data_IF_063827335639
#
_entry.id   IF_063827335639
#
_cell.length_a   1.000
_cell.length_b   1.000
_cell.length_c   1.000
_cell.angle_alpha   90.00
_cell.angle_beta   90.00
_cell.angle_gamma   90.00
#
_symmetry.space_group_name_H-M   'P 1'
#
loop_
_entity.id
_entity.type
_entity.pdbx_description
1 polymer ?
#
# COMPACT_ATOMS: atom_id res chain seq x y z
N UNK A 1 2.37 -3.91 -45.34
CA UNK A 1 1.03 -3.94 -44.55
C UNK A 1 1.16 -3.35 -42.94
N UNK A 2 0.81 -2.14 -42.50
CA UNK A 2 0.59 -1.62 -41.48
C UNK A 2 0.23 -1.96 -40.07
N UNK A 3 1.05 -2.52 -39.51
CA UNK A 3 0.33 -3.09 -38.18
C UNK A 3 -0.37 -2.36 -37.50
N UNK A 4 -1.76 -2.17 -36.98
CA UNK A 4 -2.44 -1.62 -36.37
C UNK A 4 -2.38 -1.47 -34.76
N UNK A 5 -2.29 -0.09 -34.18
CA UNK A 5 -1.23 0.36 -33.12
C UNK A 5 -3.13 0.03 -32.08
N UNK A 6 -2.70 -0.48 -31.27
CA UNK A 6 -4.04 -0.71 -30.17
C UNK A 6 -3.96 -0.04 -29.00
N UNK A 7 -5.03 1.49 -29.06
CA UNK A 7 -4.65 2.22 -28.06
C UNK A 7 -5.11 1.37 -26.79
N UNK A 8 -5.08 1.71 -25.76
CA UNK A 8 -5.04 1.35 -24.04
C UNK A 8 -6.12 1.85 -24.13
N UNK A 9 -7.28 1.72 -23.89
CA UNK A 9 -8.82 2.02 -23.19
C UNK A 9 -8.37 2.56 -21.80
N UNK A 10 -7.57 4.17 -21.43
CA UNK A 10 -8.08 4.68 -20.60
C UNK A 10 -9.06 5.25 -20.56
N UNK A 11 -9.80 4.64 -18.87
CA UNK A 11 -11.38 5.03 -18.74
C UNK A 11 -10.58 6.57 -18.15
N UNK A 12 -11.05 7.48 -18.68
CA UNK A 12 -11.26 9.15 -18.92
C UNK A 12 -11.70 9.24 -17.35
N UNK A 13 -11.12 10.23 -16.81
CA UNK A 13 -11.62 10.93 -15.41
C UNK A 13 -12.88 11.65 -15.39
N UNK A 14 -13.72 10.16 -15.35
CA UNK A 14 -15.59 10.68 -14.72
C UNK A 14 -15.69 11.89 -14.10
N UNK A 15 -16.50 13.25 -14.13
CA UNK A 15 -17.09 14.43 -13.28
C UNK A 15 -18.13 13.58 -12.77
N UNK A 16 -18.23 12.17 -12.68
CA UNK A 16 -20.00 11.47 -11.92
C UNK A 16 -18.94 10.57 -10.76
N UNK A 17 -19.19 11.07 -9.51
CA UNK A 17 -19.06 9.96 -8.71
C UNK A 17 -19.27 8.01 -8.91
N UNK A 18 -17.94 7.54 -9.07
CA UNK A 18 -18.68 6.09 -10.14
C UNK A 18 -18.02 5.40 -8.80
N UNK A 19 -19.18 4.82 -8.10
CA UNK A 19 -19.17 4.08 -6.83
C UNK A 19 -18.21 2.70 -7.65
N UNK A 20 -17.21 2.53 -7.34
CA UNK A 20 -16.24 1.32 -7.16
C UNK A 20 -16.97 -0.16 -6.17
N UNK A 21 -17.70 -1.05 -6.12
CA UNK A 21 -17.38 -2.30 -5.26
C UNK A 21 -16.00 -2.77 -5.06
N UNK A 22 -16.16 -2.55 -3.58
CA UNK A 22 -14.91 -3.53 -3.34
C UNK A 22 -14.84 -4.18 -2.20
N UNK A 23 -14.34 -5.12 -1.67
CA UNK A 23 -14.34 -5.79 0.09
C UNK A 23 -16.25 -6.10 0.67
N UNK A 24 -17.29 -6.09 -0.02
CA UNK A 24 -18.43 -6.35 -0.06
C UNK A 24 -18.74 -4.59 0.74
N UNK A 25 -18.49 -3.17 -0.32
CA UNK A 25 -18.73 -2.33 0.46
C UNK A 25 -18.73 -1.26 -1.45
N UNK A 26 -18.57 -0.30 -0.66
CA UNK A 26 -18.32 0.64 -2.38
C UNK A 26 -17.25 2.09 -1.66
N UNK A 27 -16.49 2.40 -2.73
CA UNK A 27 -15.78 3.51 -2.32
C UNK A 27 -16.24 4.73 -3.27
N UNK A 28 -15.55 5.79 -3.26
CA UNK A 28 -15.50 6.68 -4.58
C UNK A 28 -14.17 6.76 -4.94
N UNK A 29 -13.67 6.24 -5.81
CA UNK A 29 -12.29 6.43 -6.23
C UNK A 29 -12.14 7.66 -7.08
N UNK A 30 -11.11 8.29 -6.66
CA UNK A 30 -10.47 9.20 -7.74
C UNK A 30 -10.02 8.89 -8.98
N UNK A 31 -9.09 7.48 -8.92
CA UNK A 31 -8.16 6.98 -10.13
C UNK A 31 -8.73 5.32 -10.21
N UNK A 32 -9.16 4.77 -11.19
CA UNK A 32 -9.19 3.81 -11.49
C UNK A 32 -8.71 3.65 -12.88
N UNK A 33 -7.54 2.63 -12.59
CA UNK A 33 -6.98 1.94 -14.15
C UNK A 33 -6.83 0.43 -14.53
N UNK A 34 -6.63 -0.25 -15.42
CA UNK A 34 -6.69 -1.12 -16.01
C UNK A 34 -5.50 -0.74 -16.69
N UNK A 35 -4.12 -1.74 -16.71
CA UNK A 35 -2.96 -1.35 -16.98
C UNK A 35 -2.15 -3.21 -18.14
N UNK A 36 -2.86 -3.37 -19.03
CA UNK A 36 -2.79 -4.46 -19.73
C UNK A 36 -0.99 -5.11 -19.55
N UNK A 37 0.17 -4.33 -19.77
CA UNK A 37 1.22 -4.63 -19.47
C UNK A 37 1.88 -5.22 -18.02
N UNK A 38 0.99 -4.78 -16.94
CA UNK A 38 0.91 -5.40 -15.32
C UNK A 38 -0.52 -6.62 -14.85
N UNK A 39 -1.39 -6.27 -15.72
CA UNK A 39 -2.55 -7.01 -15.52
C UNK A 39 -2.38 -8.68 -15.63
N UNK A 40 -2.13 -9.72 -14.72
CA UNK A 40 -1.60 -11.07 -15.59
C UNK A 40 -2.44 -11.74 -16.11
N UNK A 41 -1.86 -12.14 -17.11
CA UNK A 41 -2.69 -13.12 -18.13
C UNK A 41 -3.07 -14.14 -16.98
N UNK A 42 -4.27 -14.66 -18.27
CA UNK A 42 -4.69 -16.36 -17.94
C UNK A 42 -6.19 -15.97 -16.83
N UNK A 43 -6.90 -17.01 -16.30
CA UNK A 43 -8.01 -17.23 -15.75
C UNK A 43 -7.42 -17.26 -14.10
N UNK A 44 -8.36 -16.57 -13.47
CA UNK A 44 -7.76 -16.06 -11.67
C UNK A 44 -8.87 -15.25 -11.42
N UNK A 45 -8.56 -14.85 -10.05
CA UNK A 45 -9.70 -13.80 -9.15
C UNK A 45 -8.92 -12.18 -9.41
N UNK A 46 -8.37 -11.89 -10.34
CA UNK A 46 -7.64 -10.75 -10.59
C UNK A 46 -7.95 -10.87 -11.96
N UNK A 47 -8.76 -11.49 -12.75
CA UNK A 47 -9.57 -11.28 -14.45
C UNK A 47 -10.06 -10.02 -14.24
N UNK A 48 -11.05 -9.72 -13.09
CA UNK A 48 -11.88 -8.45 -13.08
C UNK A 48 -11.33 -7.78 -11.78
N UNK A 49 -10.25 -7.46 -11.02
CA UNK A 49 -9.51 -6.72 -10.64
C UNK A 49 -8.97 -5.59 -11.43
N UNK A 50 -8.90 -4.19 -10.62
CA UNK A 50 -8.15 -3.31 -11.79
C UNK A 50 -7.01 -3.28 -11.41
N UNK A 51 -5.89 -2.83 -11.93
CA UNK A 51 -4.50 -2.59 -11.63
C UNK A 51 -4.03 -1.37 -11.10
N UNK A 52 -5.11 -0.10 -10.66
CA UNK A 52 -5.00 1.05 -9.64
C UNK A 52 -5.94 1.37 -9.54
N UNK A 53 -6.19 1.49 -8.20
CA UNK A 53 -7.71 2.06 -7.38
C UNK A 53 -6.87 3.60 -6.26
N UNK A 54 -7.48 4.65 -6.77
CA UNK A 54 -7.23 5.76 -5.54
C UNK A 54 -7.90 5.71 -5.03
N UNK A 55 -8.07 5.99 -3.72
CA UNK A 55 -9.35 7.38 -2.94
C UNK A 55 -9.02 7.79 -1.57
N UNK A 56 -9.72 8.77 -1.16
CA UNK A 56 -9.56 9.50 0.33
C UNK A 56 -10.35 8.57 1.12
N UNK A 57 -9.69 7.96 2.47
CA UNK A 57 -10.16 7.37 3.18
C UNK A 57 -11.14 8.07 3.95
N UNK A 58 -12.78 7.50 4.10
CA UNK A 58 -13.57 8.74 5.01
C UNK A 58 -13.32 8.69 6.19
N UNK A 59 -12.86 7.58 6.66
CA UNK A 59 -13.00 7.88 8.32
C UNK A 59 -11.50 8.76 8.47
N UNK A 60 -10.33 8.82 7.96
CA UNK A 60 -9.22 8.95 8.37
C UNK A 60 -8.94 10.66 7.36
N UNK A 61 -9.69 10.46 6.17
CA UNK A 61 -9.01 11.61 5.35
C UNK A 61 -7.66 11.69 4.45
N UNK A 62 -6.64 10.25 4.64
CA UNK A 62 -6.52 9.80 4.07
C UNK A 62 -6.03 9.63 2.58
N UNK A 63 -4.67 9.72 2.01
CA UNK A 63 -5.23 9.20 0.35
C UNK A 63 -4.67 7.91 0.27
N UNK A 64 -5.39 7.05 -0.53
CA UNK A 64 -4.77 5.56 -0.50
C UNK A 64 -4.58 5.41 -1.63
N UNK A 65 -3.90 4.36 -1.59
CA UNK A 65 -3.69 3.63 -3.15
C UNK A 65 -3.72 1.78 -2.83
N UNK A 66 -4.04 1.20 -4.00
CA UNK A 66 -4.15 -0.21 -4.17
C UNK A 66 -3.42 -0.17 -5.61
N UNK A 67 -2.31 -0.96 -5.99
CA UNK A 67 -1.71 -0.96 -6.96
C UNK A 67 -0.70 -1.99 -7.34
N UNK A 68 -1.23 -2.42 -8.93
CA UNK A 68 -0.29 -3.71 -8.88
C UNK A 68 0.91 -3.39 -9.77
N UNK A 69 2.09 -4.33 -9.41
CA UNK A 69 3.37 -4.37 -9.56
C UNK A 69 3.68 -5.03 -11.07
N UNK A 70 4.68 -5.30 -11.47
CA UNK A 70 4.97 -5.44 -12.57
C UNK A 70 5.12 -6.87 -12.26
N UNK A 71 5.49 -7.48 -11.26
CA UNK A 71 5.33 -9.14 -11.33
C UNK A 71 3.56 -9.82 -10.62
N UNK A 72 3.12 -8.67 -10.82
CA UNK A 72 1.42 -9.14 -10.95
C UNK A 72 0.80 -9.12 -9.56
N UNK A 73 1.49 -9.25 -8.58
CA UNK A 73 1.49 -9.11 -7.18
C UNK A 73 0.86 -7.41 -6.79
N UNK A 74 -0.03 -7.35 -5.62
CA UNK A 74 -1.04 -6.15 -5.07
C UNK A 74 -0.46 -5.66 -4.05
N UNK A 75 0.13 -4.46 -4.34
CA UNK A 75 -0.04 -3.85 -3.06
C UNK A 75 -0.63 -2.63 -2.06
N UNK A 76 -0.61 -2.36 -1.37
CA UNK A 76 -1.41 -1.11 -0.27
C UNK A 76 -0.45 0.35 0.26
N UNK A 77 -1.26 1.66 -0.37
CA UNK A 77 -0.42 2.49 -0.08
C UNK A 77 -1.41 3.39 0.84
N UNK A 78 -0.83 4.70 1.70
CA UNK A 78 -1.18 5.42 2.24
C UNK A 78 -0.71 6.81 2.56
N UNK A 79 -0.86 7.87 2.01
CA UNK A 79 -0.36 9.21 1.54
C UNK A 79 -0.79 10.06 3.25
N UNK A 80 0.15 10.60 3.83
CA UNK A 80 0.54 11.16 4.87
C UNK A 80 1.06 13.00 4.08
N UNK A 81 0.34 13.79 4.35
CA UNK A 81 0.54 15.55 4.74
C UNK A 81 1.72 15.82 5.63
N UNK A 82 2.70 16.35 4.99
CA UNK A 82 3.45 17.27 5.85
C UNK A 82 3.08 17.20 7.41
N UNK A 83 2.19 17.63 7.54
CA UNK A 83 1.51 17.93 9.07
C UNK A 83 1.49 16.49 10.13
N UNK A 84 1.89 15.59 9.27
CA UNK A 84 1.71 13.75 9.92
C UNK A 84 3.61 13.90 10.60
N UNK A 85 3.30 13.18 12.05
CA UNK A 85 4.50 13.34 12.62
C UNK A 85 5.43 12.39 12.36
N UNK A 86 4.87 11.12 11.72
CA UNK A 86 5.56 10.38 10.48
C UNK A 86 6.28 10.85 8.96
N UNK A 87 6.02 12.00 8.52
CA UNK A 87 5.95 12.22 7.62
C UNK A 87 7.69 12.62 7.27
N UNK A 88 8.36 11.97 5.52
CA UNK A 88 9.62 11.65 5.89
C UNK A 88 10.19 10.76 6.60
N UNK A 89 10.23 9.80 7.09
CA UNK A 89 10.26 8.61 7.76
C UNK A 89 10.39 7.56 6.75
N UNK A 90 11.60 6.79 6.43
CA UNK A 90 11.84 5.78 5.77
C UNK A 90 11.11 4.40 6.58
N UNK A 91 10.42 3.90 6.20
CA UNK A 91 9.31 2.21 6.57
C UNK A 91 10.51 1.73 7.54
N UNK A 92 11.61 1.49 7.52
CA UNK A 92 12.27 0.90 8.32
C UNK A 92 12.72 1.67 9.69
N UNK A 93 12.95 2.89 9.63
CA UNK A 93 12.57 3.64 10.53
C UNK A 93 11.46 4.28 11.59
N UNK A 94 10.47 3.27 11.60
CA UNK A 94 9.48 3.34 11.96
C UNK A 94 9.97 2.80 13.37
N UNK A 95 9.99 3.35 15.04
CA UNK A 95 9.51 2.49 15.78
C UNK A 95 8.73 1.37 16.38
N UNK A 96 9.19 0.02 16.29
CA UNK A 96 8.25 -1.37 16.85
C UNK A 96 7.24 -0.72 17.62
N UNK A 97 7.39 -0.27 18.58
CA UNK A 97 6.66 0.27 19.90
C UNK A 97 5.16 1.53 19.22
N UNK A 98 5.24 1.96 18.07
CA UNK A 98 4.02 2.41 17.35
C UNK A 98 3.19 1.31 16.50
N UNK A 99 3.89 0.19 16.73
CA UNK A 99 2.92 -1.22 16.29
C UNK A 99 2.21 -1.36 15.04
N UNK A 100 2.53 -0.89 14.04
CA UNK A 100 1.92 -0.65 12.89
C UNK A 100 2.03 -2.51 12.27
N UNK A 101 0.97 -2.91 12.05
CA UNK A 101 0.67 -4.07 11.62
C UNK A 101 -0.22 -4.23 10.64
N UNK A 102 0.53 -4.41 9.24
CA UNK A 102 -0.30 -4.99 7.93
C UNK A 102 0.47 -6.26 7.19
N UNK A 103 0.14 -6.47 6.38
CA UNK A 103 0.53 -7.27 5.30
C UNK A 103 1.82 -7.44 5.65
N UNK A 104 2.53 -8.44 6.20
CA UNK A 104 4.24 -8.41 5.99
C UNK A 104 4.64 -7.60 6.97
N UNK A 105 4.35 -6.38 7.20
CA UNK A 105 4.64 -5.27 7.87
C UNK A 105 4.92 -4.28 6.62
N UNK A 106 5.45 -2.70 6.90
CA UNK A 106 5.70 -1.85 6.22
C UNK A 106 7.08 -2.37 5.50
N UNK A 107 7.06 -2.13 4.13
CA UNK A 107 8.27 -2.05 2.99
C UNK A 107 8.65 -1.11 2.05
N UNK A 108 7.84 -0.33 2.68
CA UNK A 108 7.38 1.30 1.56
C UNK A 108 7.54 2.14 2.20
N UNK A 109 8.03 3.79 2.14
CA UNK A 109 8.20 4.93 2.63
C UNK A 109 9.01 5.69 1.68
N UNK A 110 8.14 6.54 1.44
CA UNK A 110 8.73 7.23 -0.10
C UNK A 110 8.09 8.74 -0.04
N UNK A 111 8.39 9.47 -0.66
CA UNK A 111 7.80 11.16 -1.50
C UNK A 111 6.78 10.16 -2.62
N UNK A 112 6.10 10.83 -3.17
CA UNK A 112 5.74 10.86 -4.30
C UNK A 112 6.58 10.20 -5.14
N UNK A 113 5.95 9.37 -6.31
CA UNK A 113 7.02 9.04 -7.70
C UNK A 113 6.71 10.03 -8.66
N UNK A 114 7.82 10.17 -9.23
CA UNK A 114 7.56 10.91 -10.26
C UNK A 114 7.55 9.89 -11.65
N UNK A 115 6.06 10.01 -12.10
CA UNK A 115 5.65 8.77 -13.47
C UNK A 115 4.23 8.76 -13.82
N UNK A 116 4.13 7.79 -14.70
CA UNK A 116 2.90 7.35 -15.00
C UNK A 116 1.71 7.91 -14.13
N UNK A 117 0.66 8.01 -14.17
CA UNK A 117 -0.20 7.90 -12.86
C UNK A 117 -0.74 6.18 -12.72
N UNK A 118 -0.82 5.67 -13.84
CA UNK A 118 -1.63 4.24 -13.59
C UNK A 118 -0.60 3.22 -13.30
N UNK A 119 0.97 3.99 -12.78
CA UNK A 119 1.65 2.42 -12.38
C UNK A 119 2.26 3.00 -11.53
N UNK A 120 2.56 4.70 -10.64
CA UNK A 120 3.27 5.38 -9.94
C UNK A 120 2.49 5.44 -8.62
N UNK A 121 2.94 5.77 -7.31
CA UNK A 121 2.48 5.85 -6.06
C UNK A 121 2.12 7.42 -6.32
N UNK A 122 1.35 7.89 -6.16
CA UNK A 122 1.52 9.11 -5.85
C UNK A 122 0.02 9.61 -6.08
N UNK A 123 -0.65 10.81 -6.33
CA UNK A 123 -1.47 11.90 -5.66
C UNK A 123 -2.83 11.05 -6.16
N UNK A 124 -3.97 10.95 -5.85
CA UNK A 124 -5.15 10.59 -6.19
C UNK A 124 -6.18 11.38 -7.59
N UNK A 125 -5.68 12.80 -7.28
CA UNK A 125 -6.49 14.24 -8.12
C UNK A 125 -5.79 14.49 -9.26
N UNK A 126 -4.42 13.94 -9.95
CA UNK A 126 -4.24 13.98 -11.21
C UNK A 126 -3.46 15.01 -12.05
N UNK A 127 -2.95 15.86 -10.65
CA UNK A 127 -2.05 17.02 -10.88
C UNK A 127 -0.53 16.82 -10.72
N UNK A 128 0.31 17.34 -11.51
CA UNK A 128 1.83 17.24 -10.81
C UNK A 128 2.36 17.16 -10.05
N UNK A 129 3.30 16.87 -9.34
CA UNK A 129 4.18 17.18 -8.14
C UNK A 129 3.89 18.49 -7.98
N UNK A 130 3.85 19.55 -8.63
CA UNK A 130 3.94 20.73 -8.52
C UNK A 130 2.88 21.87 -8.27
N UNK A 131 1.82 21.00 -8.49
CA UNK A 131 0.23 21.80 -8.30
C UNK A 131 -0.31 21.58 -6.82
N UNK A 132 0.56 19.96 -6.24
CA UNK A 132 -0.90 19.27 -5.07
C UNK A 132 0.41 19.72 -3.85
N UNK A 133 -0.18 19.43 -2.41
CA UNK A 133 0.93 19.26 -1.55
C UNK A 133 1.19 18.18 -1.33
N UNK A 134 2.73 17.90 -0.99
CA UNK A 134 3.74 17.18 -1.15
C UNK A 134 2.90 15.93 0.04
N UNK A 135 2.82 14.56 -0.37
CA UNK A 135 2.63 13.32 0.56
C UNK A 135 3.71 12.47 0.67
N UNK A 136 3.94 11.80 2.02
CA UNK A 136 4.86 10.60 2.11
C UNK A 136 3.87 9.44 2.19
N UNK A 137 4.08 8.69 1.60
CA UNK A 137 3.36 7.29 1.30
C UNK A 137 4.66 6.16 1.97
N UNK A 138 3.49 5.66 2.87
CA UNK A 138 3.95 4.38 3.46
C UNK A 138 2.92 3.43 2.89
N UNK A 139 3.45 1.74 2.88
CA UNK A 139 3.00 0.71 2.78
C UNK A 139 3.42 -0.52 2.56
N UNK A 140 2.84 -1.72 1.53
CA UNK A 140 3.20 -2.99 1.89
C UNK A 140 3.03 -3.76 0.36
N UNK A 141 3.95 -4.76 0.50
CA UNK A 141 3.61 -5.82 -1.01
C UNK A 141 3.04 -6.96 -0.44
N UNK A 142 2.22 -7.37 -1.48
CA UNK A 142 1.91 -8.89 -1.23
C UNK A 142 2.65 -9.70 -2.16
N UNK A 143 3.91 -9.62 -1.71
CA UNK A 143 4.62 -10.95 -2.39
C UNK A 143 5.38 -11.37 -1.40
N UNK A 144 5.24 -11.75 -0.59
CA UNK A 144 6.08 -12.56 0.33
C UNK A 144 5.74 -14.26 0.04
N UNK A 145 6.67 -14.78 1.21
CA UNK A 145 7.10 -16.41 0.99
C UNK A 145 5.41 -16.82 0.62
N UNK A 146 4.50 -16.78 1.45
CA UNK A 146 3.27 -17.59 1.53
C UNK A 146 1.70 -17.32 0.28
N UNK A 147 2.77 -16.13 -0.12
CA UNK A 147 1.76 -15.15 -1.15
C UNK A 147 1.77 -15.38 -2.66
N UNK A 148 0.25 -16.01 -3.47
CA UNK A 148 0.63 -16.35 -4.22
C UNK A 148 0.50 -15.23 -5.70
N UNK A 149 1.40 -14.97 -6.42
CA UNK A 149 1.59 -13.97 -7.57
C UNK A 149 1.51 -14.84 -8.71
N UNK A 150 0.25 -14.10 -9.76
CA UNK A 150 -0.10 -14.29 -11.02
C UNK A 150 0.84 -14.53 -12.02
N UNK A 151 0.79 -15.92 -12.24
CA UNK A 151 2.14 -15.56 -13.41
C UNK A 151 3.70 -16.03 -13.31
N UNK A 152 3.46 -16.33 -11.61
CA UNK A 152 5.23 -16.45 -11.44
C UNK A 152 5.41 -18.06 -10.78
N UNK A 153 6.31 -18.95 -11.74
CA UNK A 153 6.44 -20.06 -11.68
C UNK A 153 7.13 -20.63 -10.12
N UNK A 154 7.04 -21.60 -9.29
CA UNK A 154 7.28 -21.90 -8.72
C UNK A 154 9.08 -22.19 -8.88
N UNK A 155 9.83 -21.76 -7.02
CA UNK A 155 11.15 -22.03 -8.25
C UNK A 155 11.52 -23.14 -7.05
N UNK A 156 12.95 -24.26 -8.06
CA UNK A 156 12.89 -25.60 -7.26
C UNK A 156 13.28 -25.11 -5.43
N UNK A 157 12.91 -25.66 -4.77
CA UNK A 157 12.85 -25.84 -2.74
C UNK A 157 12.02 -24.31 -2.67
N UNK A 158 10.91 -24.22 -3.67
CA UNK A 158 10.38 -22.92 -3.43
C UNK A 158 8.89 -23.91 -1.59
N UNK A 159 9.34 -23.89 -0.57
CA UNK A 159 8.51 -24.32 0.17
C UNK A 159 6.95 -23.79 0.07
N UNK A 160 6.60 -22.04 -0.10
CA UNK A 160 5.91 -21.27 0.03
C UNK A 160 4.66 -22.30 -1.19
N UNK A 161 5.68 -22.85 -2.01
CA UNK A 161 4.45 -23.80 -2.89
C UNK A 161 3.82 -24.93 -2.44
N UNK A 162 4.37 -25.83 -1.50
CA UNK A 162 4.15 -27.05 -0.90
C UNK A 162 3.26 -25.99 0.48
N UNK A 163 3.36 -24.74 0.92
CA UNK A 163 2.37 -24.76 2.16
C UNK A 163 1.05 -24.13 1.85
N UNK A 164 0.74 -24.23 0.19
CA UNK A 164 -0.69 -23.41 -0.04
C UNK A 164 -0.68 -21.85 -0.14
N UNK A 165 0.13 -21.53 -1.05
CA UNK A 165 0.30 -19.96 -1.28
C UNK A 165 -1.21 -19.34 -1.60
N UNK A 166 -1.63 -18.32 -1.02
CA UNK A 166 -3.04 -17.47 -1.13
C UNK A 166 -2.87 -16.12 -2.02
N UNK A 167 -3.78 -16.45 -3.00
CA UNK A 167 -3.95 -15.02 -3.81
C UNK A 167 -4.46 -13.96 -2.70
N UNK A 168 -3.53 -12.64 -3.02
CA UNK A 168 -4.04 -11.17 -2.18
C UNK A 168 -4.81 -10.53 -2.95
N UNK A 169 -6.05 -10.67 -2.77
CA UNK A 169 -7.37 -10.16 -3.92
C UNK A 169 -6.76 -8.51 -3.48
N UNK A 170 -7.90 -7.83 -4.48
CA UNK A 170 -8.46 -6.40 -3.82
C UNK A 170 -9.06 -6.13 -3.08
N UNK A 171 -10.00 -6.77 -2.38
CA UNK A 171 -10.71 -6.70 -1.28
C UNK A 171 -9.74 -6.73 0.10
N UNK A 172 -8.96 -7.79 -0.12
CA UNK A 172 -7.55 -8.38 1.01
C UNK A 172 -6.69 -6.91 1.00
N UNK A 173 -6.39 -6.22 0.12
CA UNK A 173 -5.51 -5.30 -0.05
C UNK A 173 -6.22 -4.26 0.57
N UNK A 174 -7.51 -3.94 0.03
CA UNK A 174 -8.34 -2.56 0.38
C UNK A 174 -7.86 -2.52 2.25
N UNK A 175 -9.21 -3.94 2.66
CA UNK A 175 -8.55 -3.86 3.95
C UNK A 175 -7.50 -4.01 4.88
N UNK A 176 -6.32 -4.15 4.10
CA UNK A 176 -5.18 -3.45 4.65
C UNK A 176 -4.83 -2.56 4.65
N UNK A 177 -4.94 -1.54 3.66
CA UNK A 177 -5.07 -0.05 3.47
C UNK A 177 -5.54 0.47 4.00
N UNK A 178 -6.86 0.46 4.52
CA UNK A 178 -7.56 0.79 5.35
C UNK A 178 -7.00 0.76 6.76
N UNK A 179 -6.82 -0.51 7.26
CA UNK A 179 -6.29 -0.45 8.39
C UNK A 179 -4.66 -0.12 8.71
N UNK A 180 -4.09 0.79 7.82
CA UNK A 180 -3.11 1.00 7.72
C UNK A 180 -3.19 2.70 7.71
N UNK A 181 -4.17 2.87 6.92
CA UNK A 181 -4.43 4.29 6.96
C UNK A 181 -5.17 4.76 8.62
N UNK A 182 -5.62 3.82 9.59
CA UNK A 182 -6.58 3.62 10.49
C UNK A 182 -5.30 4.45 11.55
N UNK A 183 -4.30 3.03 11.51
CA UNK A 183 -2.92 3.25 12.01
C UNK A 183 -1.96 4.45 12.24
N UNK A 184 -2.27 5.03 10.54
CA UNK A 184 -1.24 6.35 10.83
C UNK A 184 -2.41 7.51 11.59
N UNK A 185 -3.69 7.47 11.09
CA UNK A 185 -4.43 8.43 11.95
C UNK A 185 -4.43 8.34 13.31
N UNK A 186 -4.16 7.32 14.07
CA UNK A 186 -4.01 7.19 15.66
C UNK A 186 -2.94 7.76 15.98
N UNK A 187 -1.95 7.36 14.80
CA UNK A 187 -0.67 8.04 15.68
C UNK A 187 -0.18 9.59 15.56
N UNK A 188 -1.07 10.43 14.46
CA UNK A 188 -1.49 11.55 14.22
C UNK A 188 -2.08 12.27 15.85
N UNK A 189 -3.26 11.58 15.98
CA UNK A 189 -3.68 12.11 17.23
C UNK A 189 -3.05 11.99 18.62
N UNK A 190 -2.29 10.83 18.74
CA UNK A 190 -1.78 10.49 19.99
C UNK A 190 -0.93 11.78 20.28
N UNK A 191 -0.37 12.00 19.25
CA UNK A 191 1.29 12.97 18.96
C UNK A 191 0.08 14.36 19.08
N UNK A 192 -0.43 14.96 18.65
CA UNK A 192 -1.28 15.94 19.13
C UNK A 192 -1.92 16.51 20.49
N UNK A 193 -2.51 15.43 21.29
CA UNK A 193 -2.89 14.95 22.25
C UNK A 193 -2.01 15.35 23.76
N UNK A 194 -0.87 15.03 23.44
CA UNK A 194 0.46 14.45 24.19
C UNK A 194 1.36 15.98 24.44
N UNK A 195 0.70 16.43 25.46
CA UNK A 195 2.05 17.22 26.12
C UNK A 195 2.26 16.08 27.67
N UNK A 196 2.05 14.59 27.22
CA UNK A 196 2.53 13.86 27.85
C UNK A 196 3.32 12.91 28.03
N UNK A 197 4.73 13.45 29.10
CA UNK A 197 5.96 12.44 28.73
C UNK A 197 5.98 11.16 28.53
N UNK A 198 6.87 10.70 27.35
CA UNK A 198 6.71 9.21 27.54
C UNK A 198 7.82 9.06 28.95
N UNK A 199 6.81 8.47 30.41
CA UNK A 199 7.39 8.04 30.70
C UNK A 199 8.47 6.85 30.55
N UNK A 200 9.67 6.53 29.95
CA UNK A 200 10.38 5.60 30.10
C UNK A 200 10.77 5.05 31.27
N UNK A 201 10.20 3.85 31.67
CA UNK A 201 10.52 3.03 32.14
C UNK A 201 11.84 2.34 32.22
N UNK A 202 12.71 2.87 33.15
CA UNK A 202 14.24 2.53 33.29
C UNK A 202 13.97 1.14 32.46
N UNK A 203 15.19 0.86 31.88
CA UNK A 203 15.42 -0.27 31.50
C UNK A 203 16.76 -1.12 32.71
N UNK A 204 16.09 -2.33 33.32
CA UNK A 204 16.27 -3.42 33.95
C UNK A 204 17.71 -3.03 33.98
N UNK A 205 18.97 -3.61 35.20
CA UNK A 205 19.82 -2.93 35.20
C UNK A 205 20.52 -4.95 34.73
N UNK A 206 21.29 -4.26 33.28
CA UNK A 206 22.37 -5.54 33.06
C UNK A 206 23.23 -5.56 33.88
N UNK A 207 23.47 -7.29 34.45
CA UNK A 207 24.65 -7.71 35.62
C UNK A 207 24.08 -9.10 35.35
N UNK A 208 24.73 -9.95 35.06
CA UNK A 208 26.33 -10.63 35.47
C UNK A 208 26.14 -12.45 34.31
N UNK A 209 27.04 -11.97 33.64
CA UNK A 209 28.35 -12.77 32.56
C UNK A 209 28.14 -14.89 33.80
N UNK A 210 27.79 -15.59 33.22
CA UNK A 210 27.76 -16.94 33.81
C UNK A 210 29.15 -17.49 33.59
N UNK A 211 30.36 -17.15 33.60
CA UNK A 211 31.83 -17.55 33.19
C UNK A 211 32.90 -17.12 34.14
N UNK A 212 32.24 -16.43 35.33
CA UNK A 212 34.20 -16.29 36.35
C UNK A 212 34.29 -17.58 37.23
N UNK A 213 34.39 -18.79 36.89
CA UNK A 213 35.22 -19.76 37.80
C UNK A 213 36.15 -20.69 37.05
#
# INVERSE_FOLDING_TARGET
>A
MPKKKSTGSALVPSTTPTFYPIADTTISPTQVYRVPKRHPAGDGPWAREADKIAWIDKATGLSCTILRHRDGSLGGYCGLPETHPLFAFNHDAIPAALSICVHGGLDYGQACEDGPEETSVCHPSGASRKDHDPLWWFGFRCDRSFDYIPGRNPRDNDLGAEAGRTYKSEAYVYGQTVKLAHQLKSIENSTGESGVSLDLAPSPPVGLDPESR
#
